data_IF_357099130362
#
_entry.id   IF_357099130362
#
_cell.length_a   1.000
_cell.length_b   1.000
_cell.length_c   1.000
_cell.angle_alpha   90.00
_cell.angle_beta   90.00
_cell.angle_gamma   90.00
#
_symmetry.space_group_name_H-M   'P 1'
#
loop_
_entity.id
_entity.type
_entity.pdbx_description
1 polymer ?
#
# COMPACT_ATOMS: atom_id res chain seq x y z
N UNK A 1 -44.26 21.36 -22.66
CA UNK A 1 -43.55 20.18 -22.07
C UNK A 1 -42.46 20.09 -20.66
N UNK A 2 -43.39 19.65 -19.71
CA UNK A 2 -42.47 20.07 -18.33
C UNK A 2 -42.15 18.52 -18.51
N UNK A 3 -40.50 18.59 -17.79
CA UNK A 3 -39.90 17.32 -17.58
C UNK A 3 -40.28 17.51 -15.67
N UNK A 4 -41.08 16.41 -15.84
CA UNK A 4 -41.11 16.10 -13.93
C UNK A 4 -39.64 15.17 -13.27
N UNK A 5 -39.02 15.59 -13.06
CA UNK A 5 -37.78 15.15 -12.44
C UNK A 5 -38.12 14.32 -11.12
N UNK A 6 -38.41 13.08 -11.44
CA UNK A 6 -38.28 12.28 -10.38
C UNK A 6 -37.23 12.23 -9.06
N UNK A 7 -36.53 13.29 -8.26
CA UNK A 7 -35.75 12.87 -7.54
C UNK A 7 -36.06 11.39 -6.79
N UNK A 8 -35.51 10.36 -7.36
CA UNK A 8 -35.86 8.80 -6.23
C UNK A 8 -34.51 9.40 -5.05
N UNK A 9 -35.58 9.80 -3.86
CA UNK A 9 -34.71 9.95 -2.93
C UNK A 9 -34.34 8.36 -2.61
N UNK A 10 -33.00 8.27 -2.76
CA UNK A 10 -32.51 6.89 -2.03
C UNK A 10 -32.61 7.49 -0.29
N UNK A 11 -33.80 6.57 0.28
CA UNK A 11 -33.68 6.10 1.61
C UNK A 11 -32.16 5.60 1.92
N UNK A 12 -31.45 6.16 1.71
CA UNK A 12 -30.90 5.32 2.85
C UNK A 12 -31.54 4.84 3.77
N UNK A 13 -32.12 3.53 3.81
CA UNK A 13 -32.08 2.74 5.54
C UNK A 13 -31.07 2.63 6.41
N UNK A 14 -31.25 3.29 7.31
CA UNK A 14 -30.30 3.41 8.20
C UNK A 14 -29.77 1.42 8.41
N UNK A 15 -29.41 0.69 7.80
CA UNK A 15 -28.60 -0.16 7.71
C UNK A 15 -27.44 0.07 8.35
N UNK A 16 -27.36 -0.61 9.48
CA UNK A 16 -26.48 -0.68 10.49
C UNK A 16 -25.21 -0.83 9.45
N UNK A 17 -24.09 -0.51 9.20
CA UNK A 17 -22.68 -0.85 8.58
C UNK A 17 -22.50 -2.03 8.83
N UNK A 18 -23.03 -2.71 8.01
CA UNK A 18 -23.01 -4.21 8.39
C UNK A 18 -21.45 -4.86 7.58
N UNK A 19 -20.45 -3.89 7.20
CA UNK A 19 -18.99 -3.80 7.40
C UNK A 19 -17.85 -3.18 8.53
N UNK A 20 -18.62 -2.99 9.09
CA UNK A 20 -17.96 -3.50 10.59
C UNK A 20 -17.13 -4.77 11.17
N UNK A 21 -16.51 -5.22 10.05
CA UNK A 21 -15.88 -6.46 10.74
C UNK A 21 -14.82 -6.81 10.52
N UNK A 22 -14.46 -6.20 8.64
CA UNK A 22 -12.83 -6.44 8.37
C UNK A 22 -12.50 -5.54 8.78
N UNK A 23 -11.16 -5.94 8.86
CA UNK A 23 -9.86 -5.08 8.94
C UNK A 23 -9.72 -5.27 7.38
N UNK A 24 -9.50 -4.36 6.57
CA UNK A 24 -8.88 -3.86 5.60
C UNK A 24 -7.68 -3.02 5.33
N UNK A 25 -7.00 -3.51 5.65
CA UNK A 25 -5.63 -2.85 5.88
C UNK A 25 -5.83 -1.83 6.65
N UNK A 26 -4.88 -0.44 6.47
CA UNK A 26 -5.45 0.92 7.26
C UNK A 26 -6.82 1.73 7.69
N UNK A 27 -7.50 1.43 6.25
CA UNK A 27 -8.80 1.70 6.39
C UNK A 27 -9.91 0.78 7.93
N UNK A 28 -9.16 -0.14 8.15
CA UNK A 28 -10.55 -1.17 8.84
C UNK A 28 -10.07 -0.77 10.42
N UNK A 29 -8.79 0.24 10.76
CA UNK A 29 -8.30 0.59 12.50
C UNK A 29 -9.72 1.15 13.22
N UNK A 30 -10.61 1.99 12.56
CA UNK A 30 -11.64 2.63 12.91
C UNK A 30 -13.14 1.57 13.15
N UNK A 31 -12.52 0.23 12.75
CA UNK A 31 -14.18 -0.47 13.06
C UNK A 31 -13.99 -1.51 14.32
N UNK A 32 -14.94 -1.95 14.30
CA UNK A 32 -15.38 -3.00 15.32
C UNK A 32 -14.43 -3.58 15.59
N UNK A 33 -13.83 -4.18 14.65
CA UNK A 33 -13.10 -5.41 14.69
C UNK A 33 -11.52 -4.84 14.13
N UNK A 34 -11.27 -3.47 13.93
CA UNK A 34 -10.44 -2.79 13.90
C UNK A 34 -9.46 -2.53 15.42
N UNK A 35 -8.13 -2.19 15.54
CA UNK A 35 -6.90 -2.30 16.22
C UNK A 35 -6.83 -0.90 16.38
N UNK A 36 -7.83 0.04 16.32
CA UNK A 36 -6.90 1.46 16.88
C UNK A 36 -6.64 1.55 18.32
N UNK A 37 -7.95 1.25 18.85
CA UNK A 37 -7.71 1.36 20.47
C UNK A 37 -6.31 0.74 20.75
N UNK A 38 -5.75 -1.14 20.00
CA UNK A 38 -4.80 -1.23 20.63
C UNK A 38 -3.49 -0.29 20.58
N UNK A 39 -3.68 0.56 19.18
CA UNK A 39 -2.71 0.93 18.57
C UNK A 39 -2.20 2.46 19.61
N UNK A 40 -3.28 2.81 20.44
CA UNK A 40 -3.33 4.02 21.13
C UNK A 40 -2.53 3.56 22.09
N UNK A 41 -2.72 2.36 22.93
CA UNK A 41 -2.21 1.66 24.34
C UNK A 41 -0.88 1.82 24.06
N UNK A 42 -0.16 1.82 22.53
CA UNK A 42 1.33 2.14 22.62
C UNK A 42 1.43 3.54 22.07
N UNK A 43 0.87 3.92 21.85
CA UNK A 43 0.94 6.07 22.15
C UNK A 43 0.59 6.33 23.18
N UNK A 44 -0.15 5.75 24.06
CA UNK A 44 0.00 6.40 25.65
C UNK A 44 1.46 6.24 25.98
N UNK A 45 2.06 4.97 25.88
CA UNK A 45 3.18 4.93 26.39
C UNK A 45 4.68 5.92 25.59
N UNK A 46 3.78 6.95 24.74
CA UNK A 46 4.91 7.39 23.63
C UNK A 46 5.41 6.91 22.55
N UNK A 47 4.43 5.86 22.01
CA UNK A 47 5.21 5.10 21.28
C UNK A 47 4.85 5.71 19.64
N UNK A 48 5.66 5.81 18.67
CA UNK A 48 4.96 6.63 17.45
C UNK A 48 4.86 5.19 16.46
N UNK A 49 3.35 5.37 16.32
CA UNK A 49 2.77 3.84 15.56
C UNK A 49 2.33 4.05 14.40
N UNK A 50 3.00 3.07 13.37
CA UNK A 50 2.85 3.35 12.21
C UNK A 50 2.15 2.20 11.74
N UNK A 51 1.55 2.22 10.09
CA UNK A 51 0.49 0.84 9.96
C UNK A 51 1.07 0.90 8.34
N UNK A 52 1.04 -0.82 7.73
CA UNK A 52 1.33 -0.82 6.57
C UNK A 52 0.61 -2.32 6.57
N UNK A 53 0.72 -2.22 5.06
CA UNK A 53 0.08 -3.40 4.70
C UNK A 53 0.92 -4.46 3.85
N UNK A 54 2.12 -3.95 3.79
CA UNK A 54 3.01 -4.76 2.87
C UNK A 54 4.41 -4.94 4.46
N UNK A 55 5.02 -6.01 4.15
CA UNK A 55 6.51 -6.28 4.76
C UNK A 55 7.85 -5.77 3.70
N UNK A 56 7.96 -4.91 3.95
CA UNK A 56 9.01 -4.42 3.40
C UNK A 56 10.81 -3.76 4.35
N UNK A 57 11.51 -4.00 3.68
CA UNK A 57 12.90 -3.40 4.44
C UNK A 57 13.14 -2.83 5.37
N UNK A 58 12.05 -1.75 5.66
CA UNK A 58 12.37 -0.84 6.74
C UNK A 58 11.44 -1.38 7.55
N UNK A 59 11.58 -2.41 8.14
CA UNK A 59 11.33 -3.36 8.96
C UNK A 59 12.04 -2.79 10.01
N UNK A 60 13.44 -2.90 9.55
CA UNK A 60 14.57 -2.83 10.83
C UNK A 60 14.26 -1.53 11.91
N UNK A 61 13.26 -0.17 11.22
CA UNK A 61 13.18 0.76 12.18
C UNK A 61 12.51 0.41 13.43
N UNK A 62 12.01 -0.40 13.25
CA UNK A 62 11.26 -0.62 14.49
C UNK A 62 11.48 -1.79 15.25
N UNK A 63 10.94 -1.67 16.70
CA UNK A 63 11.52 -2.66 17.24
C UNK A 63 10.12 -3.52 17.89
N UNK A 64 8.91 -3.50 17.63
CA UNK A 64 7.73 -3.70 17.80
C UNK A 64 7.10 -3.90 16.59
N UNK A 65 6.61 -5.14 16.60
CA UNK A 65 5.75 -5.14 15.05
C UNK A 65 4.23 -6.00 15.33
N UNK A 66 3.39 -5.43 15.00
CA UNK A 66 1.99 -6.15 15.48
C UNK A 66 1.36 -6.19 14.59
N UNK A 67 1.24 -7.80 14.46
CA UNK A 67 0.29 -8.45 12.62
C UNK A 67 -0.90 -8.92 13.21
N UNK A 68 -1.82 -8.52 12.94
CA UNK A 68 -3.59 -9.15 12.93
C UNK A 68 -3.79 -9.25 11.16
N UNK A 69 -3.62 -10.39 11.22
CA UNK A 69 -4.06 -11.24 9.65
C UNK A 69 -5.61 -11.32 9.51
N UNK A 70 -6.15 -10.93 8.24
CA UNK A 70 -7.51 -10.52 8.18
C UNK A 70 -8.25 -12.22 7.98
N UNK A 71 -7.65 -13.28 8.52
CA UNK A 71 -8.19 -14.42 7.65
C UNK A 71 -7.06 -15.69 8.98
N UNK A 72 -8.19 -16.34 9.38
CA UNK A 72 -7.70 -17.90 10.24
C UNK A 72 -6.24 -18.09 9.52
N UNK A 73 -6.01 -18.37 8.15
CA UNK A 73 -5.53 -18.60 7.28
C UNK A 73 -4.10 -18.62 7.65
N UNK A 74 -3.29 -19.92 7.42
CA UNK A 74 -2.09 -20.15 8.07
C UNK A 74 -1.10 -18.34 6.93
N UNK A 75 -0.04 -18.30 7.87
CA UNK A 75 0.95 -16.84 7.16
C UNK A 75 1.02 -17.50 5.82
N UNK A 76 1.82 -17.05 4.48
CA UNK A 76 2.33 -17.35 3.83
C UNK A 76 3.97 -17.41 4.20
N UNK A 77 4.57 -18.54 3.50
CA UNK A 77 6.26 -18.98 3.80
C UNK A 77 7.00 -17.68 4.00
N UNK A 78 6.59 -16.60 3.06
CA UNK A 78 7.69 -15.82 2.87
C UNK A 78 7.34 -14.79 3.97
N UNK A 79 6.17 -14.70 3.93
CA UNK A 79 6.15 -13.66 5.21
C UNK A 79 6.71 -14.02 6.73
N UNK A 80 6.48 -15.87 7.08
CA UNK A 80 6.79 -15.94 8.25
C UNK A 80 8.35 -16.00 8.08
N UNK A 81 9.14 -16.06 6.87
CA UNK A 81 10.62 -16.47 6.81
C UNK A 81 10.81 -15.11 7.10
N UNK A 82 10.43 -13.58 6.11
CA UNK A 82 11.04 -12.29 6.59
C UNK A 82 10.49 -11.70 8.22
N UNK A 83 9.79 -11.98 8.50
CA UNK A 83 9.57 -11.85 10.21
C UNK A 83 9.97 -12.23 10.79
N UNK A 84 10.51 -13.45 10.97
CA UNK A 84 11.69 -14.33 11.85
C UNK A 84 12.91 -14.00 11.62
N UNK A 85 13.34 -13.62 10.30
CA UNK A 85 14.34 -12.86 9.64
C UNK A 85 15.10 -11.73 10.34
N UNK A 86 13.73 -11.19 10.65
CA UNK A 86 13.43 -9.44 11.23
C UNK A 86 13.70 -9.77 12.62
N UNK A 87 13.30 -10.66 13.35
CA UNK A 87 13.14 -10.83 14.67
C UNK A 87 14.43 -11.15 15.01
N UNK A 88 15.28 -12.33 14.26
CA UNK A 88 16.82 -12.90 14.07
C UNK A 88 18.17 -12.03 14.27
N UNK A 89 17.41 -11.17 13.19
CA UNK A 89 18.82 -9.58 13.22
C UNK A 89 18.83 -8.82 14.02
N UNK A 90 17.76 -8.28 14.63
CA UNK A 90 18.11 -7.28 15.74
C UNK A 90 18.09 -7.72 17.30
N UNK A 91 18.25 -6.24 18.05
CA UNK A 91 18.14 -6.93 19.51
C UNK A 91 16.76 -6.39 20.12
N UNK A 92 16.44 -7.05 20.82
CA UNK A 92 15.17 -6.72 21.71
C UNK A 92 13.72 -6.37 21.30
N UNK A 93 13.84 -7.13 19.82
CA UNK A 93 12.85 -6.60 19.06
C UNK A 93 11.58 -8.22 19.51
N UNK A 94 10.21 -7.36 19.09
CA UNK A 94 8.90 -8.08 19.63
C UNK A 94 7.98 -8.08 18.47
N UNK A 95 7.76 -9.55 18.14
CA UNK A 95 6.19 -9.72 17.20
C UNK A 95 5.59 -10.09 17.92
N UNK A 96 4.65 -9.55 18.06
CA UNK A 96 2.84 -9.85 17.77
C UNK A 96 2.00 -10.33 16.71
N UNK A 97 2.52 -11.70 16.85
CA UNK A 97 1.16 -12.34 15.94
C UNK A 97 -0.03 -12.69 16.40
N UNK A 98 -1.13 -12.80 16.12
CA UNK A 98 -2.50 -12.86 16.23
C UNK A 98 -2.70 -13.70 15.51
N UNK A 99 -3.02 -14.83 15.73
CA UNK A 99 -3.20 -16.49 15.21
C UNK A 99 -4.86 -16.89 14.68
N UNK A 100 -5.48 -16.09 15.45
CA UNK A 100 -7.09 -16.30 14.91
C UNK A 100 -7.91 -15.55 15.97
N UNK A 101 -9.45 -15.91 15.94
CA UNK A 101 -10.15 -15.02 16.74
C UNK A 101 -10.59 -13.61 16.59
N UNK A 102 -10.12 -12.92 14.92
CA UNK A 102 -10.12 -11.60 14.87
C UNK A 102 -11.60 -11.01 14.50
N UNK A 103 -12.32 -11.84 14.80
CA UNK A 103 -13.82 -11.00 14.79
C UNK A 103 -14.67 -10.96 16.10
N UNK A 104 -15.10 -9.69 16.20
CA UNK A 104 -15.71 -9.20 17.33
C UNK A 104 -17.52 -9.20 17.16
N UNK A 105 -17.59 -9.70 16.07
CA UNK A 105 -19.25 -8.66 15.61
C UNK A 105 -19.85 -9.80 15.84
N UNK A 106 -19.94 -11.07 15.75
CA UNK A 106 -20.91 -12.31 16.38
C UNK A 106 -21.23 -11.63 18.07
N UNK A 107 -20.10 -11.39 18.81
CA UNK A 107 -20.36 -10.82 20.21
C UNK A 107 -20.78 -9.57 20.02
N UNK A 108 -20.73 -8.07 18.94
CA UNK A 108 -21.45 -7.23 19.02
C UNK A 108 -23.03 -7.25 18.96
N UNK A 109 -23.30 -8.20 18.00
CA UNK A 109 -24.82 -8.41 17.72
C UNK A 109 -25.51 -8.83 18.44
N UNK A 110 -24.86 -10.21 19.15
CA UNK A 110 -25.48 -10.97 20.79
C UNK A 110 -25.71 -9.45 21.64
N UNK A 111 -25.19 -8.61 22.02
CA UNK A 111 -24.94 -8.13 23.01
C UNK A 111 -26.32 -6.50 22.15
N UNK A 112 -25.84 -6.04 21.00
CA UNK A 112 -27.06 -5.20 20.27
C UNK A 112 -28.46 -5.59 20.35
N UNK A 113 -28.83 -6.96 20.27
CA UNK A 113 -29.88 -7.56 19.67
C UNK A 113 -30.65 -7.24 21.13
N UNK A 114 -30.92 -7.37 22.02
CA UNK A 114 -31.47 -6.84 23.62
C UNK A 114 -31.67 -5.43 23.88
N UNK A 115 -30.59 -4.56 22.47
CA UNK A 115 -31.30 -2.79 22.71
C UNK A 115 -31.81 -2.81 21.61
N UNK A 116 -32.01 -3.46 20.64
CA UNK A 116 -32.77 -2.76 19.20
C UNK A 116 -34.57 -2.67 19.44
N UNK A 117 -35.06 -2.36 18.63
CA UNK A 117 -36.66 -2.45 18.46
C UNK A 117 -36.88 -4.08 18.11
N UNK A 118 -38.09 -4.56 18.59
CA UNK A 118 -38.53 -5.66 18.28
C UNK A 118 -38.81 -6.37 16.47
N UNK A 119 -39.00 -4.90 15.73
CA UNK A 119 -39.28 -5.49 14.72
C UNK A 119 -37.89 -5.02 14.04
N UNK A 120 -36.77 -5.17 14.62
CA UNK A 120 -35.47 -5.27 14.00
C UNK A 120 -34.54 -6.73 14.14
N UNK A 121 -35.24 -7.15 15.60
CA UNK A 121 -34.44 -8.15 16.30
C UNK A 121 -34.01 -9.38 15.08
N UNK A 122 -35.13 -9.72 14.33
CA UNK A 122 -35.17 -10.65 13.33
C UNK A 122 -34.05 -10.47 12.12
N UNK A 123 -33.68 -9.45 11.99
CA UNK A 123 -32.25 -9.23 10.71
C UNK A 123 -31.41 -9.11 12.12
N UNK A 124 -31.37 -8.99 12.98
CA UNK A 124 -30.37 -9.28 13.89
C UNK A 124 -29.49 -10.87 14.29
N UNK A 125 -30.43 -11.67 13.84
CA UNK A 125 -30.52 -13.12 14.54
C UNK A 125 -30.16 -13.67 12.85
N UNK A 126 -30.70 -12.82 11.99
CA UNK A 126 -30.13 -13.09 10.63
C UNK A 126 -29.10 -13.07 10.54
N UNK A 127 -28.26 -11.96 10.96
CA UNK A 127 -26.75 -11.84 10.71
C UNK A 127 -26.33 -12.37 11.37
N UNK A 128 -26.41 -12.62 12.92
CA UNK A 128 -25.47 -13.65 13.90
C UNK A 128 -25.60 -14.44 12.92
N UNK A 129 -26.68 -15.35 12.50
CA UNK A 129 -26.66 -16.57 11.82
C UNK A 129 -25.73 -16.78 10.40
N UNK A 130 -25.74 -15.43 9.63
CA UNK A 130 -24.68 -15.15 8.48
C UNK A 130 -23.21 -15.35 9.10
N UNK A 131 -22.80 -14.61 10.50
CA UNK A 131 -21.62 -14.57 10.96
C UNK A 131 -21.21 -15.86 11.50
N UNK A 132 -22.21 -16.59 11.77
CA UNK A 132 -21.83 -18.00 12.44
C UNK A 132 -21.39 -19.02 10.97
N UNK A 133 -22.21 -18.61 9.96
CA UNK A 133 -21.52 -19.48 8.64
C UNK A 133 -20.53 -18.99 8.42
N UNK A 134 -20.19 -17.35 8.12
CA UNK A 134 -19.33 -16.84 7.46
C UNK A 134 -18.12 -17.36 8.26
N UNK A 135 -17.88 -17.29 9.55
CA UNK A 135 -17.13 -17.30 10.70
C UNK A 135 -16.63 -19.34 10.63
N UNK A 136 -17.42 -20.03 9.74
CA UNK A 136 -16.82 -21.29 9.27
C UNK A 136 -16.02 -21.25 8.20
N UNK A 137 -14.75 -21.58 8.22
CA UNK A 137 -13.84 -21.21 7.12
C UNK A 137 -14.11 -21.72 5.93
N UNK A 138 -14.99 -21.21 4.87
CA UNK A 138 -15.57 -21.05 4.07
C UNK A 138 -14.40 -21.00 2.67
N UNK A 139 -13.99 -21.70 2.05
CA UNK A 139 -13.85 -22.18 0.90
C UNK A 139 -12.22 -21.07 0.01
N UNK A 140 -11.00 -21.13 1.24
CA UNK A 140 -9.81 -20.92 0.76
C UNK A 140 -9.26 -22.62 0.49
N UNK A 141 -8.40 -22.41 -0.83
CA UNK A 141 -7.64 -23.68 -1.10
C UNK A 141 -7.24 -24.12 -0.04
N UNK A 142 -6.40 -22.87 1.18
CA UNK A 142 -6.04 -23.31 1.90
C UNK A 142 -6.66 -23.82 2.78
N UNK A 143 -7.73 -23.75 2.81
CA UNK A 143 -8.80 -24.28 4.34
C UNK A 143 -9.20 -25.73 3.57
N UNK A 144 -9.58 -25.92 2.06
CA UNK A 144 -9.32 -27.50 1.72
C UNK A 144 -8.17 -28.03 2.36
N UNK A 145 -7.42 -27.81 2.00
CA UNK A 145 -6.33 -28.49 2.05
C UNK A 145 -5.80 -28.35 3.92
N UNK A 146 -6.67 -27.50 4.69
CA UNK A 146 -6.72 -27.84 6.21
C UNK A 146 -7.66 -28.97 6.74
N UNK A 147 -8.84 -28.90 5.72
CA UNK A 147 -10.44 -29.98 5.78
C UNK A 147 -9.39 -31.40 5.62
N UNK A 148 -9.18 -31.65 4.72
CA UNK A 148 -8.49 -32.43 3.99
C UNK A 148 -7.03 -33.16 4.41
N UNK A 149 -5.92 -32.57 5.36
CA UNK A 149 -5.16 -32.74 6.01
C UNK A 149 -4.95 -32.87 7.38
N UNK A 150 -6.33 -32.64 8.65
CA UNK A 150 -6.51 -32.48 9.80
C UNK A 150 -5.68 -31.36 10.62
N UNK A 151 -4.73 -31.21 10.07
CA UNK A 151 -3.94 -29.83 10.36
C UNK A 151 -3.25 -29.27 9.20
N UNK A 152 -3.13 -28.26 9.53
CA UNK A 152 -2.22 -26.73 9.17
C UNK A 152 -1.70 -25.94 10.11
N UNK A 153 -0.51 -25.49 9.49
CA UNK A 153 0.37 -24.64 10.69
C UNK A 153 1.34 -23.57 9.82
N UNK A 154 2.44 -22.84 10.76
CA UNK A 154 3.65 -22.56 10.00
C UNK A 154 4.71 -22.96 10.92
N UNK A 155 5.60 -22.25 10.58
CA UNK A 155 7.38 -22.27 11.16
C UNK A 155 7.03 -22.20 12.90
N UNK A 156 6.21 -21.30 13.33
CA UNK A 156 5.47 -20.82 14.89
C UNK A 156 4.50 -21.78 15.86
N UNK A 157 3.35 -22.17 14.69
CA UNK A 157 2.55 -23.34 15.09
C UNK A 157 2.30 -23.54 14.13
N UNK A 158 1.35 -24.55 14.83
CA UNK A 158 0.38 -25.67 14.47
C UNK A 158 -1.31 -25.25 14.83
N UNK A 159 -2.14 -25.44 13.96
CA UNK A 159 -3.49 -25.13 14.04
C UNK A 159 -4.31 -26.89 14.19
N UNK A 160 -5.30 -26.67 14.89
CA UNK A 160 -6.00 -27.81 15.11
C UNK A 160 -7.47 -27.44 15.17
N UNK A 161 -8.12 -28.42 13.95
CA UNK A 161 -9.49 -28.23 14.42
C UNK A 161 -10.19 -29.02 15.70
N UNK A 162 -10.06 -28.42 16.66
CA UNK A 162 -10.53 -28.64 17.78
C UNK A 162 -11.12 -27.74 18.25
N UNK A 163 -12.46 -27.66 17.93
CA UNK A 163 -13.45 -26.36 18.83
C UNK A 163 -13.01 -26.73 20.49
N UNK A 164 -12.56 -25.96 21.07
CA UNK A 164 -12.38 -25.91 22.80
C UNK A 164 -13.35 -25.40 23.55
N UNK A 165 -14.09 -24.48 22.86
CA UNK A 165 -15.34 -23.80 23.38
C UNK A 165 -15.56 -22.89 24.33
N UNK A 166 -15.94 -22.60 25.02
CA UNK A 166 -16.41 -21.18 25.90
C UNK A 166 -15.10 -21.81 27.04
N UNK A 167 -14.28 -20.67 27.86
CA UNK A 167 -13.49 -21.02 28.74
C UNK A 167 -13.37 -19.75 29.45
N UNK A 168 -13.48 -19.22 31.23
CA UNK A 168 -13.52 -18.64 31.41
C UNK A 168 -12.17 -18.05 32.48
N UNK A 169 -12.14 -17.44 33.89
CA UNK A 169 -11.20 -17.40 34.31
C UNK A 169 -9.51 -17.04 33.61
N UNK A 170 -9.67 -15.97 33.63
CA UNK A 170 -8.51 -15.94 32.79
C UNK A 170 -7.03 -15.38 34.09
N UNK A 171 -5.88 -16.11 33.85
CA UNK A 171 -4.69 -16.10 34.24
C UNK A 171 -3.33 -16.21 33.85
N UNK A 172 -2.07 -16.04 34.33
CA UNK A 172 -0.79 -15.92 33.82
C UNK A 172 -0.11 -15.27 34.57
N UNK A 173 1.20 -15.60 33.77
CA UNK A 173 2.73 -14.87 34.19
C UNK A 173 2.47 -13.26 33.70
N UNK A 174 1.72 -12.67 32.47
CA UNK A 174 1.58 -11.25 32.08
C UNK A 174 1.00 -10.35 33.13
N UNK A 175 0.18 -11.32 34.22
CA UNK A 175 -0.40 -10.34 34.85
C UNK A 175 0.05 -9.63 36.12
N UNK A 176 0.28 -9.39 37.20
CA UNK A 176 0.73 -9.18 38.29
C UNK A 176 0.55 -9.92 39.29
N UNK A 177 1.70 -10.44 40.10
CA UNK A 177 1.46 -11.78 40.64
C UNK A 177 0.19 -11.51 41.59
N UNK A 178 -0.68 -12.98 41.51
CA UNK A 178 -2.10 -12.64 42.17
C UNK A 178 -3.30 -12.12 40.93
N UNK A 179 -3.10 -11.46 40.00
CA UNK A 179 -4.04 -10.99 39.15
C UNK A 179 -5.06 -12.07 38.49
N UNK A 180 -5.94 -12.07 38.37
CA UNK A 180 -6.88 -13.06 37.57
C UNK A 180 -8.18 -12.30 37.13
N UNK A 181 -8.94 -12.20 35.90
CA UNK A 181 -10.13 -12.00 35.82
C UNK A 181 -10.90 -13.45 35.56
N UNK A 182 -12.18 -13.16 36.64
CA UNK A 182 -13.06 -14.63 36.61
C UNK A 182 -14.23 -14.67 35.85
N UNK A 183 -14.39 -13.42 35.74
CA UNK A 183 -15.56 -13.04 34.53
C UNK A 183 -15.33 -12.83 32.88
N UNK A 184 -13.87 -12.95 32.88
CA UNK A 184 -13.60 -12.57 31.48
C UNK A 184 -13.46 -14.14 30.82
N UNK A 185 -14.98 -14.38 29.97
CA UNK A 185 -15.47 -15.73 29.10
C UNK A 185 -14.62 -15.43 27.91
N UNK A 186 -13.82 -16.29 27.20
CA UNK A 186 -13.42 -16.28 25.58
C UNK A 186 -13.85 -17.94 24.86
N UNK A 187 -13.97 -17.14 23.88
CA UNK A 187 -14.27 -18.74 22.62
C UNK A 187 -13.27 -18.98 21.99
N UNK A 188 -12.65 -20.16 22.21
CA UNK A 188 -12.04 -20.68 21.24
C UNK A 188 -12.32 -22.10 20.22
N UNK A 189 -12.51 -21.04 18.45
CA UNK A 189 -12.66 -22.38 18.01
C UNK A 189 -11.92 -22.65 17.22
N UNK A 190 -10.39 -22.62 17.70
CA UNK A 190 -9.43 -24.16 17.30
C UNK A 190 -8.69 -23.81 18.55
N UNK A 191 -7.76 -24.74 18.76
CA UNK A 191 -6.41 -24.88 19.33
C UNK A 191 -4.92 -24.79 18.38
N UNK A 192 -4.48 -23.65 18.93
CA UNK A 192 -3.41 -23.33 18.34
C UNK A 192 -1.88 -24.00 19.56
N UNK A 193 -1.43 -24.86 18.75
CA UNK A 193 -0.08 -25.40 19.55
C UNK A 193 0.92 -24.70 19.09
N UNK A 194 1.62 -23.82 19.44
CA UNK A 194 3.42 -23.74 19.38
C UNK A 194 4.13 -24.31 18.76
N UNK A 195 5.27 -24.45 18.24
CA UNK A 195 5.98 -25.19 17.45
C UNK A 195 7.30 -25.53 18.57
N UNK A 196 7.76 -26.86 19.54
CA UNK A 196 8.42 -26.75 20.50
C UNK A 196 9.84 -26.15 19.87
N UNK A 197 10.32 -26.32 18.24
CA UNK A 197 11.46 -25.34 18.31
C UNK A 197 11.82 -24.14 18.43
N UNK A 198 10.76 -22.92 18.89
CA UNK A 198 10.50 -21.68 19.29
C UNK A 198 10.70 -22.08 21.31
N UNK A 199 10.73 -23.17 21.53
CA UNK A 199 10.67 -22.82 23.21
C UNK A 199 9.45 -21.95 23.53
N UNK A 200 8.44 -22.65 23.16
CA UNK A 200 7.27 -21.83 23.77
C UNK A 200 7.30 -21.78 25.62
N UNK A 201 7.08 -20.63 25.89
CA UNK A 201 6.17 -20.34 27.31
C UNK A 201 5.20 -19.62 27.37
N UNK A 202 3.95 -20.28 27.85
CA UNK A 202 2.58 -19.87 28.39
C UNK A 202 2.66 -18.28 28.91
N UNK A 203 2.48 -17.69 28.68
CA UNK A 203 2.08 -16.06 29.30
C UNK A 203 0.40 -15.78 29.59
N UNK A 204 -0.60 -16.10 28.93
CA UNK A 204 -1.88 -16.43 29.61
C UNK A 204 -2.43 -17.84 29.02
N UNK A 205 -3.35 -17.57 30.29
CA UNK A 205 -4.18 -19.43 29.76
C UNK A 205 -5.84 -18.77 30.55
N UNK A 206 -6.45 -19.30 30.15
CA UNK A 206 -8.20 -19.39 30.29
C UNK A 206 -8.32 -20.74 30.26
N UNK A 207 -8.97 -21.04 31.99
CA UNK A 207 -8.58 -22.38 32.32
C UNK A 207 -7.68 -23.26 32.60
N UNK A 208 -7.53 -24.23 31.35
CA UNK A 208 -6.63 -25.19 31.45
C UNK A 208 -6.44 -24.86 30.25
N UNK A 209 -7.01 -23.72 29.31
CA UNK A 209 -6.24 -23.12 27.97
C UNK A 209 -5.50 -21.81 27.66
N UNK A 210 -3.99 -22.45 27.11
CA UNK A 210 -3.38 -21.34 26.77
C UNK A 210 -3.71 -20.73 25.45
N UNK A 211 -3.54 -19.44 25.62
CA UNK A 211 -3.83 -18.41 24.28
C UNK A 211 -2.92 -17.42 23.69
N UNK A 212 -1.95 -17.17 24.81
CA UNK A 212 -0.84 -16.73 24.87
C UNK A 212 0.67 -16.89 25.01
N UNK A 213 1.31 -17.23 24.03
CA UNK A 213 2.48 -17.67 24.65
C UNK A 213 3.60 -16.89 24.05
N UNK A 214 4.56 -16.84 24.60
CA UNK A 214 6.18 -16.24 24.24
C UNK A 214 6.78 -17.71 23.31
N UNK A 215 7.05 -17.01 22.69
CA UNK A 215 8.54 -18.00 21.59
C UNK A 215 9.36 -17.36 21.80
N UNK A 216 10.44 -18.10 21.48
CA UNK A 216 11.75 -17.44 21.30
C UNK A 216 12.31 -18.20 20.33
N UNK A 217 13.01 -16.99 19.69
CA UNK A 217 13.83 -17.90 18.37
C UNK A 217 15.22 -18.84 18.42
N UNK A 218 14.40 -19.92 17.44
CA UNK A 218 15.57 -20.85 18.13
C UNK A 218 17.05 -20.70 18.16
N UNK A 219 17.38 -19.25 17.38
CA UNK A 219 18.90 -18.84 16.78
C UNK A 219 19.18 -17.66 17.89
N UNK A 220 18.51 -17.47 18.52
CA UNK A 220 18.58 -16.70 19.50
C UNK A 220 20.22 -16.34 20.64
N UNK A 221 21.07 -15.38 19.84
CA UNK A 221 21.84 -15.48 21.00
C UNK A 221 21.76 -14.34 21.97
N UNK A 222 21.99 -14.44 23.03
CA UNK A 222 21.66 -13.98 23.91
C UNK A 222 20.77 -12.46 23.64
N UNK A 223 19.92 -12.53 22.85
CA UNK A 223 18.81 -11.37 22.93
C UNK A 223 17.39 -11.94 23.22
N UNK A 224 16.87 -10.36 23.90
CA UNK A 224 15.88 -10.97 24.00
C UNK A 224 14.41 -10.52 23.08
N UNK A 225 14.72 -11.02 22.06
CA UNK A 225 13.97 -11.11 21.00
C UNK A 225 12.87 -12.55 21.30
N UNK A 226 11.81 -11.69 20.98
CA UNK A 226 10.59 -12.62 21.34
C UNK A 226 9.75 -12.37 20.27
N UNK A 227 8.87 -13.63 20.10
CA UNK A 227 7.82 -13.67 18.98
C UNK A 227 6.45 -14.02 20.18
N UNK A 228 5.35 -12.99 20.52
CA UNK A 228 4.40 -13.25 20.95
C UNK A 228 3.22 -13.76 20.48
N UNK A 229 2.66 -15.07 21.01
CA UNK A 229 1.64 -15.44 19.72
C UNK A 229 0.34 -15.34 20.28
N UNK A 230 -0.35 -14.79 19.98
CA UNK A 230 -1.93 -14.72 20.67
C UNK A 230 -2.52 -15.39 19.58
N UNK A 231 -3.66 -16.30 20.24
CA UNK A 231 -4.31 -17.30 19.77
C UNK A 231 -5.98 -16.81 19.29
N UNK A 232 -6.48 -16.32 20.42
CA UNK A 232 -7.89 -15.57 20.73
C UNK A 232 -7.63 -13.72 19.94
N UNK A 233 -7.20 -13.40 19.46
CA UNK A 233 -7.11 -11.64 18.27
C UNK A 233 -8.71 -11.17 18.81
N UNK A 234 -9.86 -12.01 19.03
CA UNK A 234 -10.76 -10.70 19.35
C UNK A 234 -10.92 -9.86 20.32
N UNK A 235 -9.80 -9.85 21.73
CA UNK A 235 -9.66 -9.30 22.76
C UNK A 235 -9.30 -8.05 22.82
N UNK A 236 -8.15 -7.57 21.68
CA UNK A 236 -7.46 -7.07 21.48
C UNK A 236 -7.95 -6.20 20.28
N UNK A 237 -9.22 -6.55 20.05
CA UNK A 237 -9.82 -5.55 19.05
C UNK A 237 -10.92 -4.20 19.62
N UNK A 238 -11.39 -3.36 18.96
CA UNK A 238 -11.49 -2.30 19.26
C UNK A 238 -13.01 -2.64 20.61
N UNK A 239 -14.03 -3.09 19.48
CA UNK A 239 -14.88 -3.52 20.30
C UNK A 239 -14.91 -4.17 21.68
N UNK A 240 -13.60 -5.15 21.64
CA UNK A 240 -13.50 -5.88 22.83
C UNK A 240 -12.66 -4.66 24.00
N UNK A 241 -12.17 -3.93 23.85
CA UNK A 241 -11.12 -2.99 24.09
C UNK A 241 -12.13 -1.99 25.37
N UNK A 242 -13.31 -1.82 25.04
CA UNK A 242 -14.59 -1.43 25.82
C UNK A 242 -14.09 -1.51 27.14
N UNK A 243 -14.02 -3.07 27.09
CA UNK A 243 -14.24 -4.23 28.60
C UNK A 243 -13.15 -3.76 29.23
N UNK A 244 -12.83 -3.45 30.68
CA UNK A 244 -11.64 -2.93 31.37
C UNK A 244 -10.59 -4.01 31.76
N UNK A 245 -11.42 -5.40 31.73
CA UNK A 245 -10.52 -6.02 32.10
C UNK A 245 -9.25 -6.94 30.53
N UNK A 246 -10.26 -6.81 29.71
CA UNK A 246 -9.45 -6.91 28.72
C UNK A 246 -8.22 -5.39 27.80
N UNK A 247 -8.66 -4.40 28.39
CA UNK A 247 -7.76 -3.14 28.37
C UNK A 247 -6.44 -3.90 29.14
N UNK A 248 -6.92 -3.23 30.21
CA UNK A 248 -6.09 -4.25 31.43
C UNK A 248 -4.63 -5.05 30.63
N UNK A 249 -5.22 -6.08 30.13
CA UNK A 249 -4.53 -7.30 29.92
C UNK A 249 -3.80 -7.10 28.27
N UNK A 250 -5.05 -5.88 27.42
CA UNK A 250 -3.81 -5.62 26.61
C UNK A 250 -2.84 -4.63 26.69
N UNK A 251 -3.15 -4.11 27.54
CA UNK A 251 -2.19 -2.69 28.77
C UNK A 251 -0.67 -3.47 28.69
N UNK A 252 -0.92 -4.81 29.94
CA UNK A 252 0.23 -5.84 29.98
C UNK A 252 0.92 -6.72 28.90
N UNK A 253 0.28 -6.73 28.14
CA UNK A 253 1.32 -6.99 26.40
C UNK A 253 1.91 -5.54 25.85
N UNK A 254 1.39 -4.84 26.22
CA UNK A 254 1.94 -3.15 25.28
C UNK A 254 3.10 -3.49 26.31
N UNK A 255 3.08 -2.92 27.63
CA UNK A 255 3.87 -2.92 28.47
C UNK A 255 5.54 -3.83 28.68
N UNK A 256 4.96 -4.94 28.12
CA UNK A 256 6.07 -5.92 27.69
C UNK A 256 6.90 -5.74 26.51
N UNK A 257 6.54 -4.73 25.75
CA UNK A 257 7.31 -4.09 24.11
C UNK A 257 7.91 -2.90 24.08
N UNK A 258 9.13 -3.42 23.87
CA UNK A 258 10.40 -2.23 23.60
C UNK A 258 9.59 -1.41 22.66
N UNK A 259 9.52 0.15 22.89
CA UNK A 259 8.82 0.66 21.63
C UNK A 259 9.73 2.22 21.28
N UNK A 260 11.22 1.97 21.99
CA UNK A 260 12.19 3.16 21.64
C UNK A 260 11.99 3.40 19.92
N UNK A 261 12.32 2.92 19.04
CA UNK A 261 12.40 3.20 17.58
C UNK A 261 11.05 3.37 17.18
N UNK A 262 9.83 2.86 17.85
CA UNK A 262 8.49 2.64 16.98
C UNK A 262 8.03 1.58 17.25
N UNK A 263 6.45 1.51 16.43
CA UNK A 263 5.80 0.10 16.22
C UNK A 263 4.73 0.18 15.30
N UNK A 264 5.37 -1.13 14.43
CA UNK A 264 4.33 -1.50 13.26
C UNK A 264 3.23 -2.10 13.08
N UNK A 265 1.92 -1.74 12.76
CA UNK A 265 0.89 -2.28 12.66
C UNK A 265 0.62 -3.02 11.34
N UNK A 266 1.33 -4.65 11.36
CA UNK A 266 0.85 -4.98 9.36
C UNK A 266 -0.71 -5.23 9.75
N UNK A 267 -1.04 -4.99 8.81
CA UNK A 267 -2.81 -5.24 8.51
C UNK A 267 -2.54 -6.04 6.86
N UNK A 268 -2.63 -7.31 7.04
CA UNK A 268 -4.04 -8.17 5.87
C UNK A 268 -4.49 -7.89 5.43
N UNK A 269 -4.77 -7.78 3.83
CA UNK A 269 -6.34 -7.85 3.31
C UNK A 269 -6.52 -9.58 3.31
N UNK A 270 -7.53 -10.14 2.02
CA UNK A 270 -7.89 -11.75 2.23
C UNK A 270 -7.05 -12.49 1.62
N UNK A 271 -6.13 -11.65 0.81
CA UNK A 271 -4.80 -12.66 0.38
C UNK A 271 -3.37 -12.61 1.15
N UNK A 272 -3.74 -12.56 2.18
CA UNK A 272 -2.70 -11.92 3.10
C UNK A 272 -1.66 -10.57 2.79
N UNK A 273 -0.35 -10.57 3.57
CA UNK A 273 0.33 -9.64 3.46
C UNK A 273 1.60 -10.18 2.37
N UNK A 274 1.34 -8.74 1.46
CA UNK A 274 2.52 -8.50 0.54
C UNK A 274 3.66 -8.32 1.13
N UNK A 275 4.90 -9.35 0.69
CA UNK A 275 6.03 -9.09 1.11
C UNK A 275 6.98 -8.48 -0.23
N UNK A 276 7.72 -7.33 -0.18
CA UNK A 276 8.24 -6.43 -0.76
C UNK A 276 10.22 -7.54 -0.73
N UNK A 277 10.13 -8.20 -1.59
CA UNK A 277 11.49 -8.69 -2.15
C UNK A 277 12.61 -7.38 -2.02
N UNK A 278 13.31 -7.55 -0.51
CA UNK A 278 14.27 -6.40 -1.04
C UNK A 278 15.40 -6.73 -1.84
N UNK A 279 15.30 -5.78 -3.22
CA UNK A 279 16.35 -6.22 -4.08
C UNK A 279 17.79 -5.65 -3.47
N UNK A 280 18.14 -7.21 -2.58
CA UNK A 280 19.57 -7.22 -2.67
C UNK A 280 20.34 -7.19 -4.57
N UNK A 281 19.72 -6.66 -5.15
CA UNK A 281 20.49 -6.63 -6.36
C UNK A 281 20.03 -4.91 -6.51
N UNK A 282 21.48 -4.28 -6.84
CA UNK A 282 21.44 -2.97 -7.43
C UNK A 282 20.17 -1.86 -7.71
N UNK A 283 19.37 -2.19 -7.11
CA UNK A 283 18.39 -0.79 -7.27
C UNK A 283 19.48 0.19 -8.15
N UNK A 284 19.38 0.05 -9.66
CA UNK A 284 19.49 1.05 -10.07
C UNK A 284 18.03 2.22 -10.01
N UNK A 285 18.02 3.06 -9.96
CA UNK A 285 17.51 4.19 -9.61
C UNK A 285 16.52 4.33 -10.55
N UNK A 286 16.00 3.80 -11.65
CA UNK A 286 15.37 3.44 -12.56
C UNK A 286 14.15 2.67 -12.33
N UNK A 287 14.31 1.58 -11.42
CA UNK A 287 13.84 0.57 -11.34
C UNK A 287 11.53 0.78 -11.37
N UNK A 288 12.11 1.40 -10.50
CA UNK A 288 10.41 2.55 -10.48
C UNK A 288 9.87 2.86 -12.24
N UNK A 289 10.85 2.71 -13.13
CA UNK A 289 9.66 2.62 -14.47
C UNK A 289 9.63 1.32 -15.21
N UNK A 290 10.40 0.33 -14.45
CA UNK A 290 10.26 -1.45 -15.23
C UNK A 290 8.72 -1.72 -14.65
N UNK A 291 8.01 -1.07 -13.65
CA UNK A 291 6.94 -1.21 -12.69
C UNK A 291 5.55 -0.98 -13.42
N UNK A 292 4.55 -1.24 -13.67
CA UNK A 292 2.92 -1.30 -14.11
C UNK A 292 2.34 0.44 -13.18
N UNK A 293 1.98 1.10 -13.95
CA UNK A 293 1.74 1.59 -15.27
C UNK A 293 2.82 1.99 -15.64
N UNK A 294 4.06 3.05 -15.66
CA UNK A 294 4.99 3.36 -15.68
C UNK A 294 5.73 2.64 -16.92
N UNK A 295 6.07 1.45 -17.14
CA UNK A 295 6.44 0.30 -18.13
C UNK A 295 5.89 0.43 -19.35
N UNK A 296 4.66 1.05 -19.83
CA UNK A 296 3.77 1.16 -20.68
C UNK A 296 4.06 2.51 -20.96
N UNK A 297 3.71 3.29 -19.72
CA UNK A 297 3.49 4.97 -20.53
C UNK A 297 5.09 5.73 -20.82
N UNK A 298 6.17 5.24 -20.56
CA UNK A 298 7.57 5.52 -20.87
C UNK A 298 8.17 5.34 -21.90
N UNK A 299 7.55 4.03 -22.67
CA UNK A 299 7.95 4.10 -24.10
C UNK A 299 6.92 4.64 -25.11
N UNK A 300 6.02 4.73 -24.68
CA UNK A 300 4.84 5.57 -25.35
C UNK A 300 5.34 6.92 -25.85
N UNK A 301 5.57 7.78 -24.49
CA UNK A 301 6.51 9.06 -24.57
C UNK A 301 7.26 9.16 -25.29
N UNK A 302 8.21 8.30 -24.88
CA UNK A 302 10.04 8.17 -25.72
C UNK A 302 9.65 8.29 -27.36
N UNK A 303 8.69 7.31 -27.67
CA UNK A 303 8.25 6.89 -29.05
C UNK A 303 7.70 7.96 -29.69
N UNK A 304 6.84 8.81 -29.31
CA UNK A 304 5.81 10.19 -29.16
C UNK A 304 7.17 11.05 -29.21
N UNK A 305 8.18 11.14 -28.75
CA UNK A 305 9.14 12.46 -28.58
C UNK A 305 9.66 12.12 -30.03
N UNK A 306 10.48 10.95 -30.19
CA UNK A 306 11.09 10.73 -31.29
C UNK A 306 10.13 10.77 -32.77
N UNK A 307 8.99 10.83 -32.81
CA UNK A 307 8.12 10.90 -34.00
C UNK A 307 7.36 12.32 -34.08
N UNK A 308 7.94 13.09 -32.86
CA UNK A 308 7.88 14.51 -32.67
C UNK A 308 9.11 15.29 -33.16
N UNK A 309 9.61 14.40 -33.02
CA UNK A 309 11.58 15.16 -33.71
C UNK A 309 11.50 14.84 -35.18
N UNK A 310 10.97 13.90 -35.25
CA UNK A 310 10.94 13.25 -36.91
C UNK A 310 10.10 14.92 -37.67
N UNK A 311 8.85 15.10 -37.13
CA UNK A 311 7.91 16.02 -37.99
C UNK A 311 8.61 17.44 -37.42
N UNK A 312 9.65 17.80 -36.53
CA UNK A 312 10.14 19.04 -36.51
C UNK A 312 11.35 19.46 -36.76
N UNK A 313 12.07 18.45 -37.19
CA UNK A 313 13.44 18.71 -37.58
C UNK A 313 13.45 17.47 -38.76
N UNK A 314 12.72 17.63 -39.46
CA UNK A 314 12.88 17.11 -41.20
C UNK A 314 14.32 16.97 -41.69
N UNK A 315 15.44 17.98 -41.05
CA UNK A 315 16.77 17.97 -41.75
C UNK A 315 17.64 17.15 -41.65
N UNK A 316 17.49 15.96 -41.30
CA UNK A 316 18.42 14.57 -40.61
C UNK A 316 19.17 14.33 -42.71
N UNK A 317 19.69 15.35 -43.16
CA UNK A 317 19.79 15.52 -44.40
C UNK A 317 20.94 16.18 -44.40
N UNK A 318 22.33 15.67 -45.23
CA UNK A 318 23.86 15.84 -45.85
C UNK A 318 23.04 17.85 -45.92
N UNK A 319 23.52 19.02 -45.71
CA UNK A 319 22.89 19.87 -46.45
C UNK A 319 22.99 20.30 -47.44
N UNK A 320 22.20 20.62 -48.44
CA UNK A 320 22.33 20.57 -50.04
C UNK A 320 22.98 22.19 -49.49
N UNK A 321 24.37 22.22 -50.10
CA UNK A 321 24.86 23.78 -50.63
C UNK A 321 24.01 24.07 -51.53
N UNK A 322 23.03 24.49 -51.31
CA UNK A 322 22.46 25.90 -52.14
C UNK A 322 23.48 26.42 -52.80
N UNK A 323 23.57 25.87 -54.40
CA UNK A 323 24.59 26.89 -54.80
C UNK A 323 24.22 28.20 -54.49
N UNK A 324 25.14 29.33 -54.38
CA UNK A 324 24.43 30.82 -54.32
C UNK A 324 23.85 30.80 -55.48
N UNK A 325 23.01 31.60 -55.81
CA UNK A 325 21.62 31.65 -57.09
C UNK A 325 22.55 33.09 -57.29
N UNK A 326 23.49 32.83 -58.58
CA UNK A 326 24.43 33.66 -58.52
C UNK A 326 23.53 35.39 -58.99
N UNK A 327 23.64 35.75 -58.21
CA UNK A 327 23.34 36.98 -58.30
C UNK A 327 23.36 37.65 -59.09
N UNK A 328 22.74 38.11 -60.06
CA UNK A 328 22.89 38.58 -61.33
C UNK A 328 24.26 39.65 -61.52
N UNK A 329 25.81 39.33 -61.81
CA UNK A 329 26.58 39.90 -61.79
C UNK A 329 26.32 41.23 -62.48
N UNK A 330 26.49 42.51 -61.94
CA UNK A 330 26.05 43.64 -62.49
C UNK A 330 26.38 43.74 -63.90
N UNK A 331 27.84 42.76 -64.48
CA UNK A 331 28.10 42.62 -65.73
C UNK A 331 26.85 42.03 -66.27
N UNK A 332 25.93 40.96 -66.08
CA UNK A 332 25.08 39.90 -66.98
C UNK A 332 24.07 41.03 -66.91
N UNK A 333 23.83 41.53 -66.25
CA UNK A 333 22.44 42.69 -65.98
C UNK A 333 22.66 43.83 -67.60
N UNK A 334 24.06 44.31 -67.41
CA UNK A 334 24.17 45.38 -68.51
C UNK A 334 24.34 44.68 -69.78
N UNK A 335 25.36 43.10 -69.69
CA UNK A 335 24.85 42.88 -71.62
C UNK A 335 23.67 42.30 -71.47
N UNK A 336 22.58 42.04 -70.94
CA UNK A 336 21.16 42.09 -71.19
C UNK A 336 20.58 43.21 -71.20
N UNK A 337 20.75 44.13 -71.09
CA UNK A 337 20.41 45.78 -71.27
C UNK A 337 20.97 46.08 -72.69
N UNK A 338 21.85 46.08 -72.77
CA UNK A 338 22.88 46.80 -74.30
C UNK A 338 22.58 45.49 -75.34
N UNK A 339 21.94 43.95 -75.10
CA UNK A 339 21.32 43.36 -76.24
C UNK A 339 19.67 43.60 -76.38
N UNK A 340 19.50 44.07 -75.35
CA UNK A 340 17.83 45.03 -75.82
C UNK A 340 17.85 46.16 -76.30
N UNK A 341 18.74 46.61 -75.96
CA UNK A 341 18.70 48.15 -76.60
C UNK A 341 19.66 48.28 -77.90
N UNK A 342 20.35 47.02 -78.56
CA UNK A 342 20.76 47.26 -79.89
C UNK A 342 19.73 46.21 -80.58
N UNK A 343 18.65 45.24 -79.76
CA UNK A 343 17.58 45.03 -80.79
C UNK A 343 16.50 45.94 -81.40
N UNK A 344 16.40 46.52 -80.47
CA UNK A 344 15.46 48.28 -80.49
C UNK A 344 15.76 49.01 -81.70
N UNK A 345 16.79 49.01 -82.24
CA UNK A 345 17.30 49.90 -82.94
C UNK A 345 17.20 51.09 -83.03
N UNK A 346 17.42 52.16 -81.64
CA UNK A 346 17.08 53.32 -81.49
C UNK A 346 17.92 53.73 -80.87
N UNK A 347 19.15 53.79 -81.35
CA UNK A 347 20.68 54.61 -80.78
C UNK A 347 20.72 55.72 -80.01
N UNK A 348 19.51 56.71 -80.63
CA UNK A 348 19.62 58.01 -79.59
C UNK A 348 19.04 57.78 -77.77
N UNK A 349 18.12 56.60 -78.05
CA UNK A 349 17.36 56.21 -76.70
C UNK A 349 18.57 55.81 -75.56
N UNK A 350 19.15 54.56 -76.27
CA UNK A 350 20.42 54.22 -75.25
C UNK A 350 21.59 55.42 -74.78
N UNK A 351 21.93 56.14 -75.96
CA UNK A 351 22.91 57.47 -75.26
C UNK A 351 22.49 58.33 -74.54
N UNK A 352 21.02 58.70 -74.61
CA UNK A 352 20.32 59.58 -73.77
C UNK A 352 19.68 58.43 -72.10
N UNK A 353 19.61 57.35 -72.22
CA UNK A 353 19.45 56.69 -70.57
C UNK A 353 20.83 56.63 -70.17
N UNK A 354 22.26 56.24 -71.06
CA UNK A 354 24.00 56.52 -70.67
C UNK A 354 23.74 57.95 -69.89
N UNK A 355 23.29 58.98 -70.28
CA UNK A 355 23.49 60.23 -69.96
C UNK A 355 23.15 60.68 -68.67
N UNK A 356 21.47 59.96 -68.48
CA UNK A 356 21.01 60.15 -67.68
C UNK A 356 21.70 59.55 -66.34
N UNK A 357 21.88 58.52 -66.27
CA UNK A 357 22.58 57.42 -65.67
C UNK A 357 24.14 58.37 -65.07
N UNK A 358 24.54 58.74 -65.74
CA UNK A 358 25.93 59.23 -65.61
C UNK A 358 25.51 60.57 -64.57
N UNK A 359 24.44 61.04 -64.89
CA UNK A 359 24.16 62.37 -64.49
C UNK A 359 23.58 62.18 -62.90
N UNK A 360 22.83 61.07 -62.85
CA UNK A 360 22.19 60.75 -61.27
C UNK A 360 23.93 60.24 -60.59
N UNK A 361 24.49 59.08 -61.35
CA UNK A 361 25.62 58.98 -60.22
C UNK A 361 26.90 59.84 -59.77
N UNK A 362 26.84 61.15 -60.65
CA UNK A 362 27.52 62.35 -60.53
C UNK A 362 26.65 63.21 -59.23
N UNK A 363 25.57 63.12 -59.25
CA UNK A 363 24.82 64.14 -58.07
C UNK A 363 24.83 63.17 -56.67
N UNK A 364 24.76 62.07 -57.01
CA UNK A 364 25.07 61.39 -55.38
C UNK A 364 26.58 61.26 -55.52
N UNK A 365 26.70 60.98 -55.94
CA UNK A 365 28.66 61.27 -55.65
C UNK A 365 28.93 62.58 -54.99
N UNK A 366 28.20 63.77 -55.64
CA UNK A 366 28.55 64.77 -55.28
C UNK A 366 27.64 65.50 -53.30
N UNK A 367 26.86 64.23 -53.74
CA UNK A 367 25.74 64.57 -52.23
C UNK A 367 26.27 63.73 -51.14
N UNK A 368 27.16 62.40 -51.33
CA UNK A 368 28.47 61.93 -50.46
C UNK A 368 29.29 62.81 -49.98
N UNK A 369 30.03 63.65 -50.82
CA UNK A 369 31.08 64.80 -50.26
C UNK A 369 30.50 65.91 -49.72
N UNK A 370 29.31 66.31 -49.03
CA UNK A 370 29.03 67.34 -48.63
C UNK A 370 28.06 66.97 -46.91
N UNK A 371 28.32 65.67 -46.97
CA UNK A 371 28.01 64.87 -45.39
C UNK A 371 29.49 64.20 -44.67
#
# INVERSE_FOLDING_TARGET
MFAVIFVVGCEQANTLNTEYGTIFGTRGADSLNGTKYFSELFEAQGATVKRSTVIDPKLDRYDTVVWFPDSTAVPSAKAVQGLSEWLGSGYDRTLIFVAGGNNATEDYLRVAIDKVPVEQKEEYLRRISEEMIENKPAGSNAMQAFISNGSSGCDWYELTKKRIGKKKFVSGKLLEDGESFSDMELDFSYEIRPRQKWNPEVLLQAGDEAFVYKLSPPVARDNQNELILVSQGSILLNYSLIDEDKQALASALVNRCDTSQGVLFLESGSEGIAVRESAISNHSNWSWIAQPPLCYIVPHVLLLGVLFCFVYFPIFGRPKRVKPRNISTFRNHINATAELLSRSNQPNRAVNSIRDYQRAVSSDANRKKAD
#
